data_IF_215177131823
#
_entry.id   IF_215177131823
#
_cell.length_a   1.000
_cell.length_b   1.000
_cell.length_c   1.000
_cell.angle_alpha   90.00
_cell.angle_beta   90.00
_cell.angle_gamma   90.00
#
_symmetry.space_group_name_H-M   'P 1'
#
loop_
_entity.id
_entity.type
_entity.pdbx_description
1 polymer ?
#
# COMPACT_ATOMS: atom_id res chain seq x y z
N UNK A 1 -30.49 -0.54 -11.93
CA UNK A 1 -30.02 -0.03 -10.83
C UNK A 1 -30.96 0.61 -9.85
N UNK A 2 -30.56 0.51 -8.32
CA UNK A 2 -31.63 1.08 -7.50
C UNK A 2 -31.28 2.37 -7.24
N UNK A 3 -31.94 3.15 -7.48
CA UNK A 3 -31.58 4.95 -7.51
C UNK A 3 -31.45 5.36 -5.72
N UNK A 4 -31.56 3.89 -4.95
CA UNK A 4 -30.95 4.23 -3.18
C UNK A 4 -29.80 3.95 -3.71
N UNK A 5 -28.93 2.71 -4.49
CA UNK A 5 -27.48 3.04 -4.16
C UNK A 5 -26.66 4.07 -4.96
N UNK A 6 -27.35 4.66 -6.05
CA UNK A 6 -26.66 5.79 -6.67
C UNK A 6 -26.47 6.94 -5.65
N UNK A 7 -27.72 7.10 -4.60
CA UNK A 7 -27.95 7.79 -3.84
C UNK A 7 -26.69 8.12 -2.36
N UNK A 8 -26.56 7.00 -2.39
CA UNK A 8 -25.33 6.31 -1.01
C UNK A 8 -24.29 6.54 -1.81
N UNK A 9 -24.33 6.20 -2.80
CA UNK A 9 -22.81 6.29 -3.76
C UNK A 9 -22.61 7.49 -3.95
N UNK A 10 -23.24 8.44 -3.96
CA UNK A 10 -22.68 9.94 -4.33
C UNK A 10 -22.47 10.93 -3.14
N UNK A 11 -23.14 10.08 -1.29
CA UNK A 11 -22.99 10.28 -0.03
C UNK A 11 -21.69 9.93 0.14
N UNK A 12 -21.07 9.05 -0.69
CA UNK A 12 -19.92 8.54 -0.26
C UNK A 12 -18.93 8.77 -0.67
N UNK A 13 -18.98 9.10 -2.12
CA UNK A 13 -17.30 9.29 -3.02
C UNK A 13 -17.84 11.00 -3.28
N UNK A 14 -18.76 11.53 -3.71
CA UNK A 14 -19.06 12.59 -3.60
C UNK A 14 -19.96 12.81 -5.41
N UNK A 15 -20.57 13.91 -6.14
CA UNK A 15 -21.44 13.56 -7.16
C UNK A 15 -19.97 13.31 -8.34
N UNK A 16 -19.20 14.23 -8.12
CA UNK A 16 -18.40 13.99 -9.52
C UNK A 16 -17.81 12.38 -9.46
N UNK A 17 -17.25 12.42 -8.27
CA UNK A 17 -16.50 10.71 -8.77
C UNK A 17 -17.39 9.79 -8.52
N UNK A 18 -19.03 10.14 -8.13
CA UNK A 18 -19.42 9.11 -7.84
C UNK A 18 -20.02 9.11 -9.67
N UNK A 19 -19.76 9.66 -10.51
CA UNK A 19 -20.38 9.85 -11.85
C UNK A 19 -19.19 9.22 -12.32
N UNK A 20 -18.53 9.22 -12.47
CA UNK A 20 -17.14 8.81 -13.00
C UNK A 20 -16.89 7.23 -12.55
N UNK A 21 -16.78 6.79 -11.19
CA UNK A 21 -16.63 5.53 -10.83
C UNK A 21 -17.73 4.46 -11.31
N UNK A 22 -19.58 5.39 -11.82
CA UNK A 22 -20.33 4.39 -12.52
C UNK A 22 -20.15 4.20 -13.81
N UNK A 23 -18.73 4.45 -14.36
CA UNK A 23 -19.07 4.42 -15.89
C UNK A 23 -18.25 3.25 -16.09
N UNK A 24 -17.43 2.54 -15.23
CA UNK A 24 -16.38 1.68 -15.19
C UNK A 24 -16.95 1.06 -14.04
N UNK A 25 -17.83 1.41 -12.51
CA UNK A 25 -17.92 -0.11 -12.09
C UNK A 25 -19.65 -0.25 -11.67
N UNK A 26 -19.98 -0.78 -11.59
CA UNK A 26 -21.49 -1.42 -10.96
C UNK A 26 -21.45 -0.27 -9.91
N UNK A 27 -22.53 0.02 -9.43
CA UNK A 27 -22.83 0.52 -8.25
C UNK A 27 -23.22 -0.61 -7.23
N UNK A 28 -23.48 -1.61 -7.29
CA UNK A 28 -23.73 -2.45 -6.01
C UNK A 28 -22.39 -3.17 -6.45
N UNK A 29 -21.80 -3.29 -6.75
CA UNK A 29 -20.04 -3.83 -6.45
C UNK A 29 -19.38 -2.70 -5.77
N UNK A 30 -20.06 -1.19 -6.51
CA UNK A 30 -19.11 -0.60 -5.58
C UNK A 30 -19.54 -0.16 -4.03
N UNK A 31 -20.96 -0.24 -3.77
CA UNK A 31 -21.30 -0.28 -2.49
C UNK A 31 -21.09 -1.44 -1.27
N UNK A 32 -20.84 -2.70 -1.92
CA UNK A 32 -20.59 -4.07 -1.36
C UNK A 32 -18.33 -3.90 -1.07
N UNK A 33 -18.19 -3.33 -1.91
CA UNK A 33 -16.32 -3.63 -1.98
C UNK A 33 -15.94 -2.12 -1.46
N UNK A 34 -16.65 -1.08 -1.35
CA UNK A 34 -15.30 0.54 -0.78
C UNK A 34 -15.30 0.43 0.21
N UNK A 35 -16.27 0.03 1.87
CA UNK A 35 -15.43 -0.32 2.99
C UNK A 35 -14.66 -1.55 2.71
N UNK A 36 -14.42 -2.29 2.04
CA UNK A 36 -13.43 -3.18 2.11
C UNK A 36 -12.21 -2.89 1.80
N UNK A 37 -12.05 -1.96 0.79
CA UNK A 37 -11.12 -1.19 0.41
C UNK A 37 -10.22 0.29 1.43
N UNK A 38 -11.15 0.70 1.57
CA UNK A 38 -10.44 1.88 2.15
C UNK A 38 -11.32 1.52 3.62
N UNK A 39 -10.65 2.02 4.52
CA UNK A 39 -10.80 2.19 6.03
C UNK A 39 -11.67 3.37 6.19
N UNK A 40 -11.86 3.97 5.58
CA UNK A 40 -12.79 5.56 5.82
C UNK A 40 -13.55 5.82 4.38
N UNK A 41 -14.93 4.78 3.29
CA UNK A 41 -15.30 5.35 2.36
C UNK A 41 -15.34 6.42 2.03
N UNK A 42 -15.47 7.33 2.61
CA UNK A 42 -15.72 9.15 2.25
C UNK A 42 -14.04 9.20 2.03
N UNK A 43 -13.33 9.13 2.32
CA UNK A 43 -12.21 9.35 1.73
C UNK A 43 -11.60 9.34 0.74
N UNK A 44 -12.67 8.77 -0.44
CA UNK A 44 -12.09 8.18 -1.67
C UNK A 44 -12.16 9.58 -2.36
N UNK A 45 -13.17 10.60 -1.78
CA UNK A 45 -13.48 12.10 -2.02
C UNK A 45 -12.38 12.37 -2.57
N UNK A 46 -11.29 12.09 -2.03
CA UNK A 46 -9.95 13.21 -2.00
C UNK A 46 -8.91 12.50 -3.09
N UNK A 47 -9.84 11.37 -4.04
CA UNK A 47 -8.60 11.13 -5.14
C UNK A 47 -9.49 11.79 -6.38
N UNK A 48 -8.57 12.07 -7.24
CA UNK A 48 -9.17 13.03 -7.94
C UNK A 48 -9.13 11.93 -9.23
N UNK A 49 -10.52 11.42 -9.42
CA UNK A 49 -10.72 10.69 -10.51
C UNK A 49 -11.36 11.54 -11.77
N UNK A 50 -10.56 12.78 -12.13
CA UNK A 50 -10.94 13.57 -13.16
C UNK A 50 -9.71 12.99 -14.08
N UNK A 51 -8.34 12.83 -13.43
CA UNK A 51 -7.29 11.93 -14.09
C UNK A 51 -7.27 10.65 -14.37
N UNK A 52 -6.80 10.15 -15.65
CA UNK A 52 -7.29 9.01 -15.86
C UNK A 52 -6.22 8.09 -14.78
N UNK A 53 -5.02 8.56 -15.39
CA UNK A 53 -4.08 7.49 -13.80
C UNK A 53 -4.67 7.00 -13.16
N UNK A 54 -6.04 7.50 -12.38
CA UNK A 54 -6.33 7.50 -10.81
C UNK A 54 -7.48 6.42 -11.10
N UNK A 55 -7.76 6.58 -12.48
CA UNK A 55 -9.04 5.91 -13.07
C UNK A 55 -8.82 4.42 -13.42
N UNK A 56 -7.19 4.03 -13.70
CA UNK A 56 -6.72 2.93 -13.66
C UNK A 56 -6.20 2.34 -12.56
N UNK A 57 -5.73 3.20 -11.75
CA UNK A 57 -5.05 2.69 -10.60
C UNK A 57 -6.58 2.06 -9.42
N UNK A 58 -7.84 2.45 -9.27
CA UNK A 58 -8.70 2.03 -8.36
C UNK A 58 -8.94 0.69 -9.50
N UNK A 59 -9.04 0.87 -11.13
CA UNK A 59 -9.57 -0.38 -11.55
C UNK A 59 -8.60 -1.59 -11.02
N UNK A 60 -7.00 -1.08 -11.00
CA UNK A 60 -5.99 -2.47 -10.41
C UNK A 60 -6.36 -2.66 -8.86
N UNK A 61 -6.75 -1.68 -8.05
CA UNK A 61 -7.12 -2.08 -6.79
C UNK A 61 -8.11 -3.07 -6.91
N UNK A 62 -9.32 -2.85 -7.64
CA UNK A 62 -10.99 -3.25 -7.21
C UNK A 62 -10.45 -4.90 -7.96
N UNK A 63 -9.83 -5.08 -8.99
CA UNK A 63 -9.64 -6.22 -9.58
C UNK A 63 -8.67 -7.24 -8.48
N UNK A 64 -7.83 -6.59 -8.19
CA UNK A 64 -6.66 -7.22 -7.48
C UNK A 64 -7.45 -8.20 -6.07
N UNK A 65 -8.55 -6.95 -5.29
CA UNK A 65 -9.33 -7.15 -4.38
C UNK A 65 -10.33 -8.36 -4.96
N UNK A 66 -11.18 -8.44 -5.95
CA UNK A 66 -11.90 -9.19 -6.11
C UNK A 66 -10.60 -10.47 -6.32
N UNK A 67 -9.83 -10.72 -7.16
CA UNK A 67 -9.08 -12.46 -6.99
C UNK A 67 -8.87 -12.77 -5.59
N UNK A 68 -8.62 -11.90 -4.89
CA UNK A 68 -8.54 -12.01 -3.31
C UNK A 68 -9.40 -12.46 -2.61
N UNK A 69 -10.40 -11.92 -2.75
CA UNK A 69 -11.77 -12.93 -2.32
C UNK A 69 -12.46 -13.71 -2.57
N UNK A 70 -11.92 -13.57 -3.92
CA UNK A 70 -12.48 -15.22 -4.86
C UNK A 70 -11.62 -16.19 -3.85
N UNK A 71 -9.99 -16.47 -3.71
CA UNK A 71 -9.20 -16.97 -3.36
C UNK A 71 -10.30 -17.56 -1.96
N UNK A 72 -10.29 -16.65 -1.25
CA UNK A 72 -11.12 -16.81 0.46
C UNK A 72 -12.44 -17.46 0.15
N UNK A 73 -13.21 -17.38 -0.84
CA UNK A 73 -14.60 -18.02 -0.96
C UNK A 73 -14.47 -19.27 -1.10
N UNK A 74 -13.16 -19.73 -2.14
CA UNK A 74 -13.49 -21.15 -2.61
C UNK A 74 -12.77 -22.31 -1.42
N UNK A 75 -12.42 -21.43 -0.29
CA UNK A 75 -11.56 -21.95 0.59
C UNK A 75 -10.46 -22.80 0.37
N UNK A 76 -10.10 -22.46 -1.17
CA UNK A 76 -8.55 -22.93 -1.99
C UNK A 76 -7.51 -23.21 -1.17
N UNK A 77 -7.15 -24.37 -0.61
CA UNK A 77 -5.80 -24.63 0.02
C UNK A 77 -5.07 -23.57 -0.54
N UNK A 78 -4.45 -22.76 0.38
CA UNK A 78 -3.75 -21.41 0.22
C UNK A 78 -2.13 -22.17 -0.51
N UNK A 79 -1.94 -21.72 -1.96
CA UNK A 79 -1.75 -21.98 -2.94
C UNK A 79 0.01 -21.89 -2.61
N UNK A 80 1.18 -22.89 -2.50
CA UNK A 80 2.75 -22.47 -2.21
C UNK A 80 3.26 -20.85 -3.26
N UNK A 81 4.32 -20.65 -2.78
CA UNK A 81 4.99 -19.91 -3.81
C UNK A 81 5.27 -20.38 -5.04
N UNK A 82 5.71 -22.00 -4.78
CA UNK A 82 5.87 -22.44 -5.98
C UNK A 82 5.18 -22.84 -7.21
N UNK A 83 3.58 -22.85 -6.60
CA UNK A 83 2.12 -23.56 -7.50
C UNK A 83 2.03 -21.88 -8.20
N UNK A 84 1.99 -20.93 -7.36
CA UNK A 84 1.77 -19.85 -7.92
C UNK A 84 2.95 -18.99 -9.35
N UNK A 85 3.91 -19.33 -8.88
CA UNK A 85 5.04 -19.16 -9.81
C UNK A 85 4.83 -19.97 -10.95
N UNK A 86 4.73 -21.42 -10.70
CA UNK A 86 4.38 -22.30 -11.64
C UNK A 86 2.96 -21.91 -12.91
N UNK A 87 2.10 -21.85 -12.04
CA UNK A 87 0.83 -21.45 -12.69
C UNK A 87 1.21 -19.87 -13.68
N UNK A 88 2.24 -18.95 -13.35
CA UNK A 88 2.42 -17.89 -14.10
C UNK A 88 4.01 -18.07 -15.27
N UNK A 89 4.06 -19.36 -15.30
CA UNK A 89 5.15 -19.90 -15.85
C UNK A 89 6.26 -19.95 -15.77
N UNK A 90 6.92 -19.52 -14.53
CA UNK A 90 8.02 -19.73 -13.75
C UNK A 90 8.53 -21.19 -12.44
N UNK A 91 9.55 -21.35 -12.52
CA UNK A 91 10.00 -22.37 -12.16
C UNK A 91 11.08 -21.50 -10.52
N UNK A 92 10.43 -21.56 -9.44
CA UNK A 92 10.88 -21.75 -8.33
C UNK A 92 12.29 -22.04 -7.71
N UNK A 93 13.34 -21.75 -7.35
CA UNK A 93 14.48 -22.44 -6.95
C UNK A 93 14.65 -21.55 -5.86
N UNK A 94 14.88 -21.98 -4.58
CA UNK A 94 14.88 -21.72 -2.81
C UNK A 94 15.70 -22.02 -2.76
N UNK A 95 16.75 -22.83 -3.14
CA UNK A 95 17.68 -23.91 -2.52
C UNK A 95 18.94 -22.73 -2.72
N UNK A 96 19.03 -21.89 -2.54
CA UNK A 96 20.22 -21.04 -2.82
C UNK A 96 20.63 -20.55 -1.27
N UNK A 97 21.93 -20.96 -0.69
CA UNK A 97 22.67 -20.67 0.78
C UNK A 97 23.67 -20.10 0.42
N UNK A 98 24.85 -20.38 -0.53
CA UNK A 98 25.82 -19.64 -0.92
C UNK A 98 26.08 -18.66 -1.95
N UNK A 99 27.31 -18.40 -1.91
CA UNK A 99 27.73 -17.51 -3.07
C UNK A 99 27.77 -18.53 -4.49
N UNK A 100 28.32 -19.62 -4.02
CA UNK A 100 28.57 -20.63 -5.27
C UNK A 100 26.97 -21.22 -5.80
N UNK A 101 26.20 -21.12 -4.71
CA UNK A 101 24.72 -21.71 -5.74
C UNK A 101 24.34 -20.74 -6.30
N UNK A 102 24.57 -19.21 -5.90
CA UNK A 102 24.22 -17.72 -7.15
C UNK A 102 25.00 -18.46 -8.28
N UNK A 103 26.30 -18.34 -8.37
CA UNK A 103 26.76 -18.61 -9.81
C UNK A 103 26.78 -19.41 -10.61
N UNK A 104 25.73 -20.54 -10.56
CA UNK A 104 24.65 -21.47 -11.12
C UNK A 104 23.85 -20.93 -12.59
N UNK A 105 23.70 -19.71 -11.76
CA UNK A 105 22.92 -18.79 -12.53
C UNK A 105 23.33 -17.75 -13.68
N UNK A 106 24.88 -17.73 -13.12
CA UNK A 106 25.47 -16.63 -14.61
C UNK A 106 25.37 -17.52 -16.33
N UNK A 107 25.01 -18.90 -16.32
CA UNK A 107 25.09 -19.45 -17.69
C UNK A 107 23.65 -18.67 -18.09
N UNK A 108 22.82 -18.00 -17.95
CA UNK A 108 21.77 -17.30 -18.47
C UNK A 108 22.32 -15.88 -18.73
N UNK A 109 23.09 -15.66 -18.36
CA UNK A 109 23.55 -14.13 -18.92
C UNK A 109 24.89 -14.37 -19.78
N UNK A 110 24.28 -13.33 -20.80
CA UNK A 110 25.03 -12.52 -22.07
C UNK A 110 26.40 -12.15 -21.53
N UNK A 111 27.92 -12.59 -21.84
CA UNK A 111 28.84 -12.11 -21.29
C UNK A 111 29.11 -10.45 -21.27
N UNK A 112 28.92 -9.92 -20.38
CA UNK A 112 29.14 -8.71 -20.15
C UNK A 112 28.04 -8.07 -19.68
N UNK A 113 26.78 -8.32 -19.53
CA UNK A 113 25.10 -8.46 -18.83
C UNK A 113 24.98 -8.95 -17.69
N UNK A 114 26.17 -9.89 -17.17
CA UNK A 114 26.20 -9.97 -16.14
C UNK A 114 25.69 -9.07 -14.55
N UNK A 115 24.70 -9.34 -13.64
CA UNK A 115 24.44 -8.64 -13.08
C UNK A 115 25.90 -8.36 -12.23
N UNK A 116 25.82 -6.99 -11.61
CA UNK A 116 27.35 -7.21 -10.68
C UNK A 116 27.33 -7.57 -9.45
N UNK A 117 25.98 -7.56 -9.10
CA UNK A 117 25.41 -8.72 -7.82
C UNK A 117 26.50 -9.94 -7.54
N UNK A 118 26.83 -10.44 -8.96
CA UNK A 118 27.35 -11.84 -9.08
C UNK A 118 29.05 -11.68 -8.33
N UNK A 119 29.35 -10.09 -8.47
CA UNK A 119 30.77 -10.11 -7.37
C UNK A 119 30.42 -10.01 -6.00
N UNK A 120 29.43 -9.84 -5.39
CA UNK A 120 29.18 -9.84 -4.29
C UNK A 120 28.84 -11.48 -3.59
N UNK A 121 30.14 -11.53 -2.66
CA UNK A 121 30.51 -12.94 -1.60
C UNK A 121 29.52 -13.00 -0.79
N UNK A 122 29.31 -11.50 -0.05
CA UNK A 122 28.53 -11.65 1.18
C UNK A 122 26.84 -11.45 0.87
N UNK A 123 26.20 -11.19 -0.31
CA UNK A 123 24.91 -11.48 -0.11
C UNK A 123 24.26 -11.88 0.10
N UNK A 124 24.12 -13.54 0.29
CA UNK A 124 23.87 -14.86 0.63
C UNK A 124 24.08 -14.48 2.30
N UNK A 125 24.45 -13.45 2.97
CA UNK A 125 24.71 -13.57 4.45
C UNK A 125 23.64 -12.65 4.71
N UNK A 126 23.29 -11.20 4.23
CA UNK A 126 22.20 -10.48 4.34
C UNK A 126 21.24 -10.73 3.63
N UNK A 127 20.76 -11.11 3.05
CA UNK A 127 19.51 -11.49 2.68
C UNK A 127 19.43 -13.07 2.17
N UNK A 128 17.89 -13.33 2.10
CA UNK A 128 17.19 -14.91 1.56
C UNK A 128 17.05 -14.64 -0.53
N UNK A 129 18.10 -15.25 -0.53
CA UNK A 129 17.66 -15.30 -2.19
C UNK A 129 17.06 -16.39 -2.56
N UNK A 130 16.39 -15.60 -3.47
CA UNK A 130 15.43 -17.24 -4.34
C UNK A 130 15.96 -16.35 -6.10
N UNK A 131 15.54 -17.66 -6.76
CA UNK A 131 15.32 -17.35 -8.08
C UNK A 131 14.20 -17.87 -8.76
N UNK A 132 13.72 -16.84 -9.70
CA UNK A 132 12.53 -17.42 -10.94
C UNK A 132 13.11 -17.28 -11.84
N UNK A 133 12.83 -18.85 -13.12
CA UNK A 133 13.54 -18.88 -14.23
C UNK A 133 11.84 -19.10 -14.99
N UNK A 134 11.80 -18.94 -16.00
CA UNK A 134 10.39 -19.29 -17.14
C UNK A 134 11.08 -20.66 -17.75
N UNK A 135 10.22 -20.90 -17.42
CA UNK A 135 9.85 -23.10 -18.01
C UNK A 135 10.58 -22.90 -19.90
N UNK A 136 10.34 -21.67 -20.65
CA UNK A 136 10.74 -21.72 -21.76
C UNK A 136 12.03 -20.65 -21.91
N UNK A 137 12.93 -20.46 -21.00
CA UNK A 137 14.13 -20.05 -21.21
C UNK A 137 15.03 -20.36 -22.15
N UNK A 138 15.04 -21.49 -22.67
CA UNK A 138 16.05 -22.61 -24.00
C UNK A 138 15.22 -21.60 -25.24
N UNK A 139 14.13 -21.41 -25.41
CA UNK A 139 13.45 -20.17 -26.50
C UNK A 139 13.31 -19.25 -26.68
N UNK A 140 13.87 -18.38 -25.54
CA UNK A 140 14.22 -16.91 -25.30
C UNK A 140 15.40 -16.72 -25.77
N UNK A 141 15.76 -15.90 -26.97
CA UNK A 141 17.19 -15.35 -27.62
C UNK A 141 17.35 -14.22 -27.32
N UNK A 142 18.58 -13.82 -26.98
CA UNK A 142 18.93 -12.68 -26.37
C UNK A 142 18.90 -11.63 -27.50
N UNK A 143 19.18 -12.37 -29.38
CA UNK A 143 18.89 -11.26 -30.47
C UNK A 143 17.60 -10.75 -30.71
N UNK A 144 16.73 -11.21 -30.48
CA UNK A 144 15.57 -11.03 -30.40
C UNK A 144 14.71 -9.63 -30.03
N UNK A 145 15.82 -9.16 -29.19
CA UNK A 145 15.78 -8.02 -27.81
C UNK A 145 16.70 -6.74 -28.34
N UNK A 146 17.92 -7.14 -28.78
CA UNK A 146 18.57 -6.24 -28.98
C UNK A 146 18.32 -4.51 -29.75
N UNK A 147 18.63 -3.56 -28.88
CA UNK A 147 18.24 -2.14 -29.50
C UNK A 147 16.72 -1.73 -29.11
N UNK A 148 16.17 -2.65 -28.22
CA UNK A 148 14.51 -2.50 -27.71
C UNK A 148 14.45 -2.67 -26.63
N UNK A 149 15.11 -2.99 -25.94
CA UNK A 149 15.00 -3.89 -24.34
C UNK A 149 14.43 -2.75 -23.55
N UNK A 150 13.35 -3.58 -22.84
CA UNK A 150 12.62 -3.29 -21.97
C UNK A 150 13.01 -4.00 -20.81
N UNK A 151 12.46 -3.18 -19.44
CA UNK A 151 12.97 -3.98 -18.38
C UNK A 151 11.98 -5.02 -17.81
N UNK A 152 10.96 -4.66 -18.85
CA UNK A 152 9.95 -6.15 -18.51
C UNK A 152 9.33 -6.73 -19.63
N UNK A 153 10.23 -6.73 -20.43
CA UNK A 153 10.22 -7.49 -21.96
C UNK A 153 10.48 -9.09 -21.04
N UNK A 154 10.18 -10.31 -22.45
CA UNK A 154 10.26 -11.65 -21.70
C UNK A 154 12.05 -12.27 -21.92
N UNK A 155 12.74 -11.07 -22.07
CA UNK A 155 13.98 -11.92 -22.11
C UNK A 155 14.41 -11.12 -20.59
N UNK A 156 14.32 -9.78 -19.82
CA UNK A 156 14.47 -9.47 -19.32
C UNK A 156 13.78 -10.06 -17.69
N UNK A 157 12.55 -11.02 -18.07
CA UNK A 157 12.70 -11.69 -16.96
C UNK A 157 12.17 -13.35 -17.03
N UNK A 158 13.27 -13.08 -18.34
CA UNK A 158 13.82 -15.16 -18.30
C UNK A 158 14.17 -15.37 -16.60
N UNK A 159 14.53 -14.58 -16.27
CA UNK A 159 15.27 -14.83 -15.00
C UNK A 159 15.68 -14.20 -13.77
N UNK A 160 15.00 -14.20 -13.01
CA UNK A 160 15.37 -12.96 -12.26
C UNK A 160 15.56 -13.65 -10.23
N UNK A 161 16.45 -12.68 -9.86
CA UNK A 161 16.87 -13.23 -8.38
C UNK A 161 15.67 -12.13 -7.59
N UNK A 162 15.13 -12.74 -6.96
CA UNK A 162 14.03 -12.26 -5.83
C UNK A 162 15.44 -12.00 -4.29
N UNK A 163 15.27 -10.87 -4.07
CA UNK A 163 15.89 -10.72 -2.56
C UNK A 163 15.15 -10.16 -1.68
N UNK A 164 15.35 -10.66 -0.44
CA UNK A 164 14.59 -11.15 0.78
C UNK A 164 15.26 -10.61 2.16
N UNK A 165 15.32 -9.40 2.48
CA UNK A 165 16.04 -8.98 3.93
C UNK A 165 16.52 -10.17 4.75
N UNK A 166 17.68 -10.33 5.71
CA UNK A 166 17.59 -11.42 6.25
C UNK A 166 16.74 -11.72 8.13
N UNK A 167 16.00 -10.51 8.09
CA UNK A 167 15.13 -10.51 8.87
C UNK A 167 13.62 -10.58 8.29
N UNK A 168 13.36 -11.05 7.39
CA UNK A 168 12.18 -11.43 6.75
C UNK A 168 10.70 -10.19 6.33
N UNK A 169 11.22 -9.10 6.83
CA UNK A 169 10.37 -8.16 6.39
C UNK A 169 10.48 -7.21 5.85
N UNK A 170 11.17 -7.16 4.38
CA UNK A 170 10.86 -6.06 2.94
C UNK A 170 11.56 -6.96 1.76
N UNK A 171 11.12 -7.12 0.98
CA UNK A 171 11.63 -7.38 -0.27
C UNK A 171 12.39 -6.08 -0.71
N UNK A 172 13.81 -6.61 -0.25
CA UNK A 172 14.86 -5.55 -1.11
C UNK A 172 14.91 -5.10 -2.33
N UNK A 173 15.14 -6.29 -3.16
CA UNK A 173 15.41 -5.88 -4.73
C UNK A 173 14.65 -7.14 -5.39
N UNK A 174 14.42 -7.33 -6.75
CA UNK A 174 14.12 -8.03 -7.42
C UNK A 174 14.61 -7.77 -9.14
N UNK A 175 15.73 -8.34 -9.12
CA UNK A 175 16.73 -8.14 -10.33
C UNK A 175 16.67 -9.11 -11.59
N UNK A 176 16.33 -8.13 -12.78
CA UNK A 176 16.02 -8.49 -14.22
C UNK A 176 17.72 -9.09 -14.52
N UNK A 177 17.32 -10.40 -15.70
CA UNK A 177 18.48 -10.79 -16.83
C UNK A 177 19.11 -9.81 -17.58
N UNK A 178 18.88 -8.64 -17.78
CA UNK A 178 19.76 -7.25 -18.14
C UNK A 178 20.34 -6.75 -17.15
N UNK A 179 21.79 -6.44 -17.16
CA UNK A 179 22.21 -5.36 -16.31
C UNK A 179 21.68 -4.14 -16.30
N UNK A 180 22.84 -3.19 -16.41
CA UNK A 180 22.82 -1.74 -16.30
C UNK A 180 21.96 -1.30 -17.64
N UNK A 181 21.66 -2.63 -19.00
CA UNK A 181 21.61 -2.24 -20.20
C UNK A 181 19.75 -1.53 -20.57
N UNK A 182 18.94 -1.54 -19.16
CA UNK A 182 17.64 -0.87 -18.88
C UNK A 182 17.86 -0.25 -17.91
N UNK A 183 17.06 1.05 -17.35
CA UNK A 183 17.07 1.90 -16.10
C UNK A 183 16.40 0.65 -14.88
N UNK A 184 17.46 0.90 -14.07
CA UNK A 184 16.60 0.33 -12.30
C UNK A 184 16.34 -1.07 -12.92
N UNK A 185 17.41 -1.84 -13.25
CA UNK A 185 17.24 -3.53 -13.72
C UNK A 185 17.12 -4.38 -12.34
N UNK A 186 17.29 -3.83 -11.62
CA UNK A 186 17.03 -4.39 -9.54
C UNK A 186 15.98 -3.76 -9.14
N UNK A 187 14.89 -3.25 -9.81
CA UNK A 187 13.32 -2.80 -9.42
C UNK A 187 12.79 -3.31 -10.13
N UNK A 188 13.07 -4.65 -11.21
CA UNK A 188 12.17 -5.63 -11.82
C UNK A 188 10.84 -5.68 -10.62
N UNK A 189 9.40 -6.03 -11.95
CA UNK A 189 8.30 -5.63 -10.96
C UNK A 189 8.12 -4.92 -9.40
N UNK A 190 8.56 -3.72 -10.03
CA UNK A 190 8.54 -2.94 -8.45
C UNK A 190 9.11 -3.62 -7.27
N UNK A 191 9.85 -4.47 -7.28
CA UNK A 191 9.93 -4.91 -5.91
C UNK A 191 9.44 -6.06 -5.49
N UNK A 192 8.31 -6.27 -5.97
CA UNK A 192 6.79 -6.71 -5.62
C UNK A 192 6.56 -7.63 -5.80
N UNK A 193 6.36 -8.99 -5.16
CA UNK A 193 5.83 -10.33 -5.29
C UNK A 193 4.36 -10.04 -6.11
N UNK A 194 3.58 -9.32 -5.99
CA UNK A 194 2.29 -9.74 -6.41
C UNK A 194 2.35 -8.93 -8.15
N UNK A 195 3.15 -8.16 -8.37
CA UNK A 195 3.01 -7.67 -9.36
C UNK A 195 3.96 -9.31 -10.39
N UNK A 196 4.16 -10.04 -10.05
CA UNK A 196 4.74 -11.57 -10.62
C UNK A 196 3.58 -12.83 -10.56
N UNK A 197 3.11 -12.55 -9.03
CA UNK A 197 1.77 -13.33 -9.45
C UNK A 197 1.01 -12.78 -8.20
N UNK A 198 -0.62 -13.00 -8.33
CA UNK A 198 -1.25 -12.66 -7.54
C UNK A 198 -1.50 -13.47 -6.30
N UNK A 199 -1.35 -13.12 -4.56
CA UNK A 199 -1.20 -14.13 -3.40
C UNK A 199 0.09 -14.16 -3.12
N UNK A 200 1.43 -14.12 -4.23
CA UNK A 200 2.80 -14.11 -4.06
C UNK A 200 3.78 -13.86 -2.92
N UNK A 201 2.84 -12.67 -2.34
CA UNK A 201 3.81 -12.33 -1.40
C UNK A 201 3.25 -13.32 0.12
N UNK A 202 1.88 -13.47 0.37
CA UNK A 202 1.43 -14.54 1.06
C UNK A 202 1.74 -15.93 1.40
N UNK A 203 1.96 -16.14 -0.10
CA UNK A 203 2.54 -17.20 -0.28
C UNK A 203 4.27 -17.46 0.14
N UNK A 204 5.08 -16.29 0.24
CA UNK A 204 6.02 -16.27 0.32
C UNK A 204 6.20 -16.24 2.54
N UNK A 205 5.12 -15.61 3.16
CA UNK A 205 4.93 -15.37 4.42
C UNK A 205 4.96 -16.71 4.64
N UNK A 206 4.07 -17.19 4.39
CA UNK A 206 3.29 -18.79 4.75
C UNK A 206 4.29 -19.92 4.51
N UNK A 207 5.74 -20.13 3.38
CA UNK A 207 5.96 -21.41 3.35
C UNK A 207 7.09 -20.88 3.68
N UNK A 208 7.97 -19.69 3.80
CA UNK A 208 9.44 -19.26 4.52
C UNK A 208 9.50 -18.70 5.15
N UNK A 209 8.10 -18.64 6.00
CA UNK A 209 8.03 -17.92 7.68
C UNK A 209 8.40 -16.17 7.53
N UNK A 210 8.72 -16.09 6.15
CA UNK A 210 8.37 -14.48 6.21
C UNK A 210 7.18 -13.65 7.15
N UNK A 211 7.13 -12.02 7.41
CA UNK A 211 6.36 -10.81 7.36
C UNK A 211 6.64 -9.97 6.51
N UNK A 212 6.29 -10.50 4.92
CA UNK A 212 7.06 -9.04 4.04
C UNK A 212 5.12 -8.48 4.04
N UNK A 213 5.42 -7.32 4.40
CA UNK A 213 4.05 -6.27 3.87
C UNK A 213 3.49 -6.98 2.60
N UNK A 214 2.37 -6.79 2.07
CA UNK A 214 1.45 -6.84 0.84
C UNK A 214 1.76 -5.32 0.66
N UNK A 215 3.13 -5.54 -0.70
CA UNK A 215 3.55 -4.56 -1.49
C UNK A 215 2.70 -3.99 -2.91
N UNK A 216 1.56 -4.87 -3.10
CA UNK A 216 0.20 -4.98 -4.02
C UNK A 216 0.08 -3.66 -3.97
N UNK A 217 0.11 -2.37 -2.66
CA UNK A 217 -0.40 -1.27 -2.62
C UNK A 217 -0.34 -0.40 -3.96
N UNK A 218 -1.14 0.14 -4.47
CA UNK A 218 -1.61 0.91 -5.55
C UNK A 218 -1.32 2.53 -4.86
N UNK A 219 -0.03 3.08 -5.11
CA UNK A 219 -0.08 4.68 -4.38
C UNK A 219 -1.21 5.36 -4.90
N UNK A 220 -1.89 6.38 -4.00
CA UNK A 220 -2.93 7.55 -4.37
C UNK A 220 -2.40 8.37 -3.59
N UNK A 221 -1.92 9.55 -4.22
CA UNK A 221 -1.89 10.94 -3.37
C UNK A 221 -2.37 10.99 -1.65
N UNK A 222 -1.70 11.08 -1.16
CA UNK A 222 -2.68 11.52 0.23
C UNK A 222 -3.43 10.21 1.01
N UNK A 223 -2.65 8.76 0.26
CA UNK A 223 -2.86 7.46 1.13
C UNK A 223 -2.00 6.87 1.11
N UNK A 224 -2.34 6.11 2.36
CA UNK A 224 -1.29 4.83 2.61
C UNK A 224 -2.07 3.67 2.99
N UNK A 225 -1.33 2.44 2.89
CA UNK A 225 -2.07 1.37 3.31
C UNK A 225 -1.47 0.62 4.82
N UNK A 226 -2.33 0.69 5.20
CA UNK A 226 -2.10 0.08 6.65
C UNK A 226 -3.73 -0.89 6.95
N UNK A 227 -3.32 -2.20 7.11
CA UNK A 227 -4.29 -3.61 7.62
C UNK A 227 -5.31 -3.61 6.78
N UNK A 228 -4.68 -4.15 5.45
CA UNK A 228 -5.42 -4.15 4.18
C UNK A 228 -6.43 -3.33 3.44
N UNK A 229 -6.22 -2.29 4.18
CA UNK A 229 -6.66 -1.03 3.87
C UNK A 229 -6.23 0.27 3.34
N UNK A 230 -7.07 1.28 2.26
CA UNK A 230 -6.29 2.46 2.17
C UNK A 230 -6.79 3.54 3.72
N UNK A 231 -5.93 3.96 3.72
CA UNK A 231 -6.01 5.04 4.69
C UNK A 231 -5.52 6.73 4.04
N UNK A 232 -6.46 7.66 4.19
CA UNK A 232 -6.27 9.09 4.03
C UNK A 232 -5.01 10.31 5.21
N UNK A 233 -4.42 10.55 4.66
CA UNK A 233 -3.45 11.83 5.21
C UNK A 233 -3.87 12.81 4.79
N UNK A 234 -4.48 14.07 6.00
CA UNK A 234 -4.56 15.66 5.38
C UNK A 234 -2.91 16.14 5.74
N UNK A 235 -1.69 15.30 6.15
CA UNK A 235 -0.64 15.85 6.45
C UNK A 235 0.68 15.02 6.51
N UNK A 236 1.47 15.54 6.16
CA UNK A 236 2.68 14.89 6.60
C UNK A 236 3.92 16.04 7.08
N UNK A 237 4.41 15.79 8.30
CA UNK A 237 4.95 16.45 9.21
C UNK A 237 6.58 15.58 9.47
N UNK A 238 7.91 15.95 8.84
CA UNK A 238 9.06 14.89 9.05
C UNK A 238 8.47 13.81 8.61
N UNK A 239 7.97 13.37 8.05
CA UNK A 239 7.44 11.82 6.99
C UNK A 239 6.12 11.25 8.08
N UNK A 240 5.88 11.97 8.86
CA UNK A 240 4.64 11.08 9.58
C UNK A 240 3.90 11.48 9.29
N UNK A 241 2.71 10.79 8.86
CA UNK A 241 1.45 11.38 7.93
C UNK A 241 0.31 11.27 9.50
N UNK A 242 -0.56 12.66 9.06
CA UNK A 242 -1.70 12.54 10.04
C UNK A 242 -2.83 12.71 9.51
N UNK A 243 -3.26 11.64 10.09
CA UNK A 243 -4.96 11.41 9.32
C UNK A 243 -5.99 11.85 10.09
N UNK A 244 -7.29 11.49 9.54
CA UNK A 244 -8.56 11.54 10.67
C UNK A 244 -8.68 11.04 11.49
N UNK A 245 -7.94 9.53 11.47
CA UNK A 245 -8.12 8.57 12.48
C UNK A 245 -7.04 7.93 13.10
N UNK A 246 -5.96 8.27 12.45
CA UNK A 246 -4.49 7.63 12.29
C UNK A 246 -3.55 8.96 12.82
N UNK A 247 -2.33 8.24 13.08
CA UNK A 247 -1.36 8.71 13.10
C UNK A 247 0.03 8.03 13.18
N UNK A 248 0.67 8.33 11.67
CA UNK A 248 1.79 7.52 11.44
C UNK A 248 1.68 5.59 11.45
N UNK A 249 0.93 5.66 10.37
CA UNK A 249 0.30 3.72 10.92
C UNK A 249 -0.34 3.25 12.12
N UNK A 250 -0.51 4.43 13.34
CA UNK A 250 -1.63 4.10 14.12
C UNK A 250 -2.84 4.32 14.57
N UNK A 251 -3.39 3.22 14.60
CA UNK A 251 -5.25 4.16 14.71
C UNK A 251 -5.88 4.24 15.76
N UNK A 252 -6.20 5.33 16.30
CA UNK A 252 -7.26 5.95 17.33
C UNK A 252 -8.47 5.76 16.87
N UNK A 253 -9.57 5.30 18.13
CA UNK A 253 -10.65 4.95 18.23
C UNK A 253 -11.45 6.20 17.58
N UNK A 254 -12.32 6.71 16.64
CA UNK A 254 -12.99 7.82 17.03
C UNK A 254 -13.84 8.00 18.07
N UNK A 255 -14.43 6.98 18.98
CA UNK A 255 -15.35 7.17 20.21
C UNK A 255 -14.15 7.54 21.52
N UNK A 256 -13.08 7.32 20.90
CA UNK A 256 -12.11 7.56 22.51
C UNK A 256 -11.08 8.48 22.12
N UNK A 257 -10.71 9.28 21.21
CA UNK A 257 -9.98 10.08 20.72
C UNK A 257 -10.29 10.91 19.61
N UNK A 258 -9.77 12.07 19.56
CA UNK A 258 -10.31 13.57 18.33
C UNK A 258 -8.50 13.70 17.89
N UNK A 259 -8.43 13.33 16.59
CA UNK A 259 -7.41 13.96 16.14
C UNK A 259 -7.75 15.53 15.57
N UNK A 260 -6.41 16.11 15.51
CA UNK A 260 -6.85 17.25 14.71
C UNK A 260 -5.51 18.23 14.47
N UNK A 261 -4.79 18.40 13.69
CA UNK A 261 -3.18 18.58 13.36
C UNK A 261 -2.71 18.15 13.66
N UNK A 262 -1.39 18.38 14.90
CA UNK A 262 -0.56 17.39 15.30
C UNK A 262 -1.22 17.11 16.91
N UNK A 263 -2.41 17.13 17.26
CA UNK A 263 -2.80 17.03 18.47
C UNK A 263 -3.78 16.26 18.82
N UNK A 264 -3.67 15.13 19.51
CA UNK A 264 -4.65 14.02 20.35
C UNK A 264 -5.69 14.57 21.06
N UNK A 265 -6.76 14.61 21.07
CA UNK A 265 -7.60 14.37 22.39
C UNK A 265 -8.16 13.06 22.69
N UNK A 266 -7.83 13.14 23.95
CA UNK A 266 -8.33 11.84 25.12
C UNK A 266 -9.75 12.56 25.05
N UNK A 267 -10.89 11.82 25.10
CA UNK A 267 -12.20 12.48 25.36
C UNK A 267 -12.30 11.12 26.49
N UNK A 268 -11.88 10.54 27.35
CA UNK A 268 -12.14 9.53 27.99
C UNK A 268 -11.18 10.55 29.64
N UNK A 269 -10.39 10.73 29.11
CA UNK A 269 -9.35 11.34 30.41
C UNK A 269 -9.53 12.45 30.15
N UNK A 270 -10.22 13.70 29.13
CA UNK A 270 -11.00 14.88 28.90
C UNK A 270 -9.17 15.50 28.59
N UNK A 271 -7.99 14.57 27.74
CA UNK A 271 -6.32 15.40 28.05
C UNK A 271 -6.58 15.73 26.88
N UNK A 272 -5.49 16.73 26.33
CA UNK A 272 -5.08 16.95 25.09
C UNK A 272 -3.36 16.91 25.13
N UNK A 273 -2.62 16.02 23.86
CA UNK A 273 -1.38 16.13 23.86
C UNK A 273 -0.84 16.25 22.41
N UNK A 274 0.67 16.77 22.42
CA UNK A 274 1.28 16.85 21.10
C UNK A 274 1.50 15.36 20.48
N UNK A 275 1.20 14.73 19.17
CA UNK A 275 1.39 13.69 18.88
C UNK A 275 2.69 13.38 18.46
N UNK A 276 3.93 13.76 18.44
CA UNK A 276 5.18 13.58 18.57
C UNK A 276 5.47 13.68 20.24
N UNK A 277 4.91 13.70 20.97
CA UNK A 277 5.16 14.36 22.19
C UNK A 277 6.04 14.91 22.67
N UNK A 278 6.22 16.19 22.14
CA UNK A 278 6.66 17.58 22.51
C UNK A 278 6.16 18.70 23.18
N UNK A 279 6.39 19.60 24.31
CA UNK A 279 5.86 20.25 25.16
C UNK A 279 5.10 21.29 24.30
N UNK A 280 4.05 21.70 24.43
CA UNK A 280 2.93 22.32 23.53
C UNK A 280 2.28 23.65 24.53
N UNK A 281 3.03 24.79 24.70
CA UNK A 281 2.10 26.02 25.45
C UNK A 281 0.37 25.93 25.22
N UNK A 282 0.07 25.41 24.06
CA UNK A 282 -1.56 25.01 24.05
C UNK A 282 -1.67 24.22 24.95
N UNK A 283 -1.12 22.85 24.69
CA UNK A 283 -1.35 21.55 25.30
C UNK A 283 -1.81 21.88 26.73
N UNK A 284 -0.77 22.79 27.05
CA UNK A 284 -0.28 23.21 29.16
C UNK A 284 -1.86 23.42 29.30
N UNK A 285 -1.95 24.58 28.21
CA UNK A 285 -3.35 25.44 28.73
C UNK A 285 -4.43 25.31 28.60
N UNK A 286 -4.73 24.15 27.55
CA UNK A 286 -5.82 23.44 27.79
C UNK A 286 -5.72 22.73 28.72
N UNK A 287 -4.78 21.35 28.73
CA UNK A 287 -5.19 20.90 30.43
C UNK A 287 -5.31 21.25 31.48
N UNK A 288 -4.84 22.60 31.73
CA UNK A 288 -4.59 23.10 32.81
C UNK A 288 -6.09 23.83 32.88
N UNK A 289 -6.90 24.09 32.10
CA UNK A 289 -8.76 24.23 31.92
C UNK A 289 -9.11 23.41 32.31
N UNK A 290 -8.62 22.15 31.75
CA UNK A 290 -9.88 20.89 32.20
C UNK A 290 -9.72 20.64 33.90
N UNK A 291 -7.97 20.56 34.01
CA UNK A 291 -8.01 20.77 35.57
C UNK A 291 -8.91 21.73 36.81
N UNK A 292 -9.39 22.65 36.27
CA UNK A 292 -9.85 23.67 36.65
C UNK A 292 -11.45 23.38 36.28
N UNK A 293 -11.66 22.29 35.69
CA UNK A 293 -13.63 22.23 35.85
C UNK A 293 -14.37 22.51 34.33
N UNK A 294 -12.84 22.94 33.38
CA UNK A 294 -13.47 23.34 32.26
C UNK A 294 -14.17 21.97 31.45
N UNK A 295 -15.66 22.35 30.92
CA UNK A 295 -16.41 21.41 29.80
C UNK A 295 -15.98 21.53 28.29
N UNK A 296 -15.20 20.08 28.00
CA UNK A 296 -15.09 20.19 26.26
C UNK A 296 -17.00 19.60 25.93
N UNK A 297 -17.13 20.64 24.86
CA UNK A 297 -18.05 20.60 23.64
C UNK A 297 -17.45 20.56 22.47
N UNK A 298 -17.82 19.30 22.15
CA UNK A 298 -17.55 19.18 20.69
C UNK A 298 -18.83 19.37 19.48
N UNK A 299 -18.98 20.37 18.73
CA UNK A 299 -19.70 21.34 17.91
C UNK A 299 -19.74 21.34 16.64
N UNK A 300 -20.93 20.79 15.32
CA UNK A 300 -20.87 21.41 14.71
C UNK A 300 -20.94 22.48 13.92
N UNK A 301 -21.92 23.32 15.38
CA UNK A 301 -22.87 24.84 14.76
C UNK A 301 -21.71 25.75 16.02
N UNK A 302 -21.76 27.04 15.32
CA UNK A 302 -21.51 28.26 16.18
C UNK A 302 -22.30 28.22 17.91
N UNK A 303 -21.27 28.12 18.28
CA UNK A 303 -22.34 27.70 19.73
C UNK A 303 -21.38 29.70 20.65
N UNK A 304 -22.49 30.36 20.92
CA UNK A 304 -21.64 31.52 21.75
C UNK A 304 -21.30 31.42 22.83
N UNK A 305 -20.56 31.82 22.63
CA UNK A 305 -19.28 31.21 24.29
C UNK A 305 -19.60 32.55 25.48
N UNK A 306 -20.33 32.39 26.36
CA UNK A 306 -21.04 32.97 27.21
C UNK A 306 -20.01 33.08 28.73
N UNK A 307 -19.19 31.79 28.84
CA UNK A 307 -18.74 31.25 29.48
C UNK A 307 -17.26 30.97 29.69
N UNK A 308 -16.29 31.63 30.25
CA UNK A 308 -14.66 31.74 29.85
C UNK A 308 -14.34 29.92 30.59
N UNK A 309 -15.59 29.01 30.93
CA UNK A 309 -15.00 27.54 31.48
C UNK A 309 -15.12 26.54 30.20
N UNK A 310 -15.94 27.26 29.11
CA UNK A 310 -15.94 25.84 27.93
C UNK A 310 -14.77 26.29 26.69
N UNK A 311 -14.18 24.39 26.70
CA UNK A 311 -13.58 24.48 25.19
C UNK A 311 -14.41 24.22 24.06
N UNK A 312 -14.67 24.30 23.25
CA UNK A 312 -15.29 24.19 22.01
C UNK A 312 -14.24 23.64 20.74
N UNK A 313 -14.41 22.54 20.64
CA UNK A 313 -14.22 21.89 19.52
C UNK A 313 -14.59 21.94 18.41
N UNK A 314 -14.61 22.82 17.50
CA UNK A 314 -15.35 22.85 16.19
C UNK A 314 -14.77 21.39 15.45
N UNK A 315 -15.59 21.07 14.85
CA UNK A 315 -15.43 20.13 13.51
C UNK A 315 -15.74 20.87 12.45
N UNK A 316 -14.62 21.40 11.57
CA UNK A 316 -15.13 21.49 10.11
C UNK A 316 -16.09 20.67 9.49
N UNK A 317 -17.62 20.45 8.67
CA UNK A 317 -17.87 20.10 8.08
C UNK A 317 -17.12 20.68 6.86
N UNK A 318 -16.25 19.54 5.82
CA UNK A 318 -15.58 20.38 4.43
C UNK A 318 -17.26 20.08 3.52
N UNK A 319 -17.83 20.60 3.80
CA UNK A 319 -18.68 21.57 2.80
C UNK A 319 -17.55 22.19 1.68
N UNK A 320 -17.58 21.84 0.87
CA UNK A 320 -17.17 21.78 -0.67
C UNK A 320 -16.68 23.39 -0.46
N UNK A 321 -15.95 23.80 -0.49
CA UNK A 321 -15.05 25.12 -1.49
C UNK A 321 -15.68 24.87 -2.37
N UNK A 322 -16.73 25.58 -3.10
CA UNK A 322 -16.98 25.50 -5.07
C UNK A 322 -16.12 26.63 -4.49
N UNK A 323 -14.75 26.62 -5.67
CA UNK A 323 -14.64 27.86 -6.64
C UNK A 323 -14.25 27.16 -7.89
#
# INVERSE_FOLDING_TARGET
MKNNTIKKLKKIAGEKNAQKLLLYFSGDFLDENLEKVFAIPKEIRNIDFSKEENIQKIKKVFSKFEETEKRKEKKEPQKTAKELLDEVGYILDDKIKTYKDYLKYKKYYKEGEELCKFNDKNRCNNYHIFWIIKKDIDKIKREDFIGKEERQDKYGTSCCSISISKNGKSISQICNRYNHKVSAPDNTFNSNLENIAVGLTEAFNHDYGFSLGDNSIVEFDNFYFLNGKYWHYNREINGKKYGKTTIDGKIYDPDNFLLFDNFIIDLKKKTIKTADGEEDAFTDIFNKKIKNGAKIIISNNDIEDDDNNIIIVKLKNNETNTK
#
